data_IF_915535251332
#
_entry.id   IF_915535251332
#
_cell.length_a   1.000
_cell.length_b   1.000
_cell.length_c   1.000
_cell.angle_alpha   90.00
_cell.angle_beta   90.00
_cell.angle_gamma   90.00
#
_symmetry.space_group_name_H-M   'P 1'
#
loop_
_entity.id
_entity.type
_entity.pdbx_description
1 polymer ?
#
# COMPACT_ATOMS: atom_id res chain seq x y z
N UNK A 1 -25.19 2.34 -14.87
CA UNK A 1 -24.38 3.68 -15.85
C UNK A 1 -23.24 3.26 -16.51
N UNK A 2 -23.27 3.40 -18.38
CA UNK A 2 -22.18 3.28 -18.95
C UNK A 2 -21.19 4.24 -18.46
N UNK A 3 -19.99 3.69 -18.56
CA UNK A 3 -18.76 4.08 -18.67
C UNK A 3 -18.14 4.88 -20.13
N UNK A 4 -18.38 6.40 -20.05
CA UNK A 4 -17.94 7.38 -21.48
C UNK A 4 -16.71 6.87 -21.47
N UNK A 5 -16.50 6.68 -22.65
CA UNK A 5 -15.17 7.16 -23.69
C UNK A 5 -14.17 7.86 -22.75
N UNK A 6 -14.90 9.20 -22.62
CA UNK A 6 -13.99 11.03 -22.10
C UNK A 6 -13.97 10.19 -20.78
N UNK A 7 -14.42 9.39 -20.03
CA UNK A 7 -13.87 9.47 -18.51
C UNK A 7 -13.13 8.40 -18.31
N UNK A 8 -13.48 7.02 -19.14
CA UNK A 8 -11.83 6.72 -19.87
C UNK A 8 -10.52 7.13 -19.99
N UNK A 9 -10.39 8.13 -20.79
CA UNK A 9 -9.25 9.06 -21.23
C UNK A 9 -8.96 9.61 -19.93
N UNK A 10 -9.72 10.63 -19.68
CA UNK A 10 -9.57 11.43 -18.58
C UNK A 10 -9.33 10.63 -16.76
N UNK A 11 -9.57 9.07 -16.70
CA UNK A 11 -8.69 8.54 -15.55
C UNK A 11 -7.12 7.57 -16.39
N UNK A 12 -7.49 7.70 -17.34
CA UNK A 12 -6.23 6.72 -17.74
C UNK A 12 -4.75 7.87 -17.56
N UNK A 13 -5.42 9.46 -18.21
CA UNK A 13 -4.60 10.62 -17.98
C UNK A 13 -4.06 11.00 -16.92
N UNK A 14 -5.13 11.04 -15.73
CA UNK A 14 -4.87 11.17 -14.33
C UNK A 14 -3.73 9.97 -13.70
N UNK A 15 -4.00 8.93 -14.02
CA UNK A 15 -2.75 7.59 -13.64
C UNK A 15 -1.72 7.79 -14.49
N UNK A 16 -1.40 8.79 -15.89
CA UNK A 16 -0.44 8.70 -16.39
C UNK A 16 1.10 9.76 -15.60
N UNK A 17 -0.47 11.24 -15.18
CA UNK A 17 0.37 12.22 -14.07
C UNK A 17 0.60 12.17 -13.04
N UNK A 18 -0.10 10.86 -12.45
CA UNK A 18 -0.02 10.73 -10.86
C UNK A 18 1.92 10.06 -10.95
N UNK A 19 1.67 8.71 -11.72
CA UNK A 19 2.60 8.19 -12.53
C UNK A 19 4.05 8.80 -12.39
N UNK A 20 3.98 9.99 -13.08
CA UNK A 20 5.61 10.62 -12.98
C UNK A 20 5.56 11.47 -11.91
N UNK A 21 5.46 11.62 -10.33
CA UNK A 21 5.34 12.36 -9.20
C UNK A 21 5.21 11.52 -8.22
N UNK A 22 4.87 10.43 -8.49
CA UNK A 22 4.65 9.18 -7.26
C UNK A 22 5.70 8.57 -6.91
N UNK A 23 6.34 8.69 -5.87
CA UNK A 23 7.48 7.56 -5.59
C UNK A 23 6.98 6.30 -5.51
N UNK A 24 7.57 5.10 -5.68
CA UNK A 24 7.41 3.46 -5.48
C UNK A 24 8.02 3.52 -4.22
N UNK A 25 7.18 2.09 -3.74
CA UNK A 25 7.73 1.07 -3.03
C UNK A 25 8.91 0.68 -3.30
N UNK A 26 10.30 -0.14 -2.99
CA UNK A 26 11.04 -0.38 -3.08
C UNK A 26 11.45 -1.86 -2.30
N UNK A 27 10.95 -1.46 -0.94
CA UNK A 27 10.98 -2.11 -0.29
C UNK A 27 9.96 -2.38 1.06
N UNK A 28 9.75 -3.35 1.40
CA UNK A 28 8.48 -3.57 2.46
C UNK A 28 9.21 -4.79 3.64
N UNK A 29 8.91 -4.72 4.75
CA UNK A 29 9.47 -5.31 5.81
C UNK A 29 9.02 -4.91 7.41
N UNK A 30 8.73 -6.11 7.99
CA UNK A 30 8.03 -6.14 9.11
C UNK A 30 9.53 -6.00 10.66
N UNK A 31 9.40 -4.81 11.02
CA UNK A 31 10.35 -4.86 12.04
C UNK A 31 9.39 -5.44 13.15
N UNK A 32 9.82 -6.78 13.64
CA UNK A 32 9.27 -7.58 14.25
C UNK A 32 9.56 -6.90 16.46
N UNK A 33 10.44 -6.67 16.30
CA UNK A 33 10.76 -5.76 17.89
C UNK A 33 9.92 -4.51 18.16
N UNK A 34 10.03 -3.86 16.56
CA UNK A 34 8.70 -2.63 17.36
C UNK A 34 7.14 -3.19 16.90
N UNK A 35 6.76 -3.99 16.13
CA UNK A 35 6.03 -4.65 15.75
C UNK A 35 4.86 -3.62 14.78
N UNK A 36 6.18 -3.57 13.59
CA UNK A 36 5.42 -2.38 12.43
C UNK A 36 6.25 -2.85 11.58
N UNK A 37 4.77 -2.54 10.41
CA UNK A 37 5.45 -2.59 9.05
C UNK A 37 6.10 -1.15 8.98
N UNK A 38 7.09 -1.58 7.62
CA UNK A 38 8.09 -0.46 7.51
C UNK A 38 8.04 -0.51 6.09
N UNK A 39 8.07 0.35 5.34
CA UNK A 39 7.79 0.89 3.65
C UNK A 39 8.89 1.57 3.05
N UNK A 40 10.17 1.55 2.38
CA UNK A 40 11.02 2.30 2.18
C UNK A 40 10.63 2.25 0.29
N UNK A 41 10.71 3.52 -0.53
CA UNK A 41 10.67 4.51 -1.43
C UNK A 41 11.66 4.49 -2.04
N UNK A 42 11.71 4.99 -3.45
CA UNK A 42 12.45 5.17 -4.07
C UNK A 42 13.58 6.37 -4.28
N UNK A 43 12.96 7.19 -3.24
CA UNK A 43 13.44 8.29 -3.16
C UNK A 43 14.39 8.69 -1.34
N UNK A 44 14.37 7.23 -0.86
CA UNK A 44 14.87 7.00 0.17
C UNK A 44 14.07 7.22 1.38
N UNK A 45 13.08 7.90 1.45
CA UNK A 45 11.71 7.62 2.53
C UNK A 45 11.43 6.32 2.94
N UNK A 46 11.48 6.55 4.44
CA UNK A 46 10.39 5.48 4.89
C UNK A 46 9.49 5.72 5.39
N UNK A 47 8.21 4.56 5.89
CA UNK A 47 7.32 5.11 6.15
C UNK A 47 6.62 3.64 6.99
N UNK A 48 6.30 4.22 8.14
CA UNK A 48 6.52 2.55 8.83
C UNK A 48 5.01 3.14 9.75
N UNK A 49 3.75 1.85 9.85
CA UNK A 49 3.18 1.88 10.99
C UNK A 49 3.19 0.61 11.90
N UNK A 50 2.21 0.13 12.98
CA UNK A 50 1.82 -0.41 14.04
C UNK A 50 1.11 -1.51 12.97
N UNK A 51 1.64 -2.78 13.66
CA UNK A 51 0.52 -4.11 12.34
C UNK A 51 -0.61 -3.73 13.01
N UNK A 52 -1.29 -3.56 13.96
CA UNK A 52 -2.54 -3.39 14.27
C UNK A 52 -3.63 -2.33 14.12
N UNK A 53 -3.04 -1.93 13.07
CA UNK A 53 -3.57 -0.92 12.57
C UNK A 53 -3.47 -0.94 11.18
N UNK A 54 -3.20 -2.22 10.55
CA UNK A 54 -3.81 -2.68 9.52
C UNK A 54 -4.72 -3.29 9.48
N UNK A 55 -5.70 -3.78 8.35
CA UNK A 55 -6.56 -4.69 8.34
C UNK A 55 -7.35 -5.30 9.21
N UNK A 56 -8.53 -5.42 10.06
CA UNK A 56 -8.80 -6.29 10.65
C UNK A 56 -8.75 -7.60 10.78
N UNK A 57 -8.43 -7.99 8.99
CA UNK A 57 -8.06 -9.42 9.22
C UNK A 57 -7.05 -9.55 9.19
N UNK A 58 -5.68 -9.06 9.21
CA UNK A 58 -4.08 -8.84 9.74
C UNK A 58 -4.23 -8.63 11.25
N UNK A 59 -5.30 -7.98 11.78
CA UNK A 59 -4.82 -7.70 12.93
C UNK A 59 -4.79 -8.66 13.88
N UNK A 60 -5.63 -9.84 13.88
CA UNK A 60 -5.31 -11.11 14.31
C UNK A 60 -4.75 -12.62 14.10
N UNK A 61 -4.07 -11.96 13.15
CA UNK A 61 -3.04 -13.35 12.38
C UNK A 61 -1.63 -13.39 13.02
N UNK A 62 -1.07 -14.01 13.45
CA UNK A 62 0.04 -14.99 13.73
C UNK A 62 1.36 -14.03 13.00
N UNK A 63 1.61 -12.97 13.72
CA UNK A 63 3.16 -12.47 13.31
C UNK A 63 3.98 -12.44 11.98
N UNK A 64 3.86 -14.22 12.25
CA UNK A 64 4.93 -15.30 11.59
C UNK A 64 4.26 -14.81 9.76
N UNK A 65 2.95 -14.99 9.60
CA UNK A 65 2.38 -15.19 8.47
C UNK A 65 2.34 -13.74 7.73
N UNK A 66 2.74 -13.06 8.35
CA UNK A 66 2.97 -11.51 7.98
C UNK A 66 4.54 -11.69 7.25
N UNK A 67 5.39 -12.32 7.72
CA UNK A 67 6.79 -11.87 7.32
C UNK A 67 7.11 -11.97 6.07
N UNK A 68 6.70 -12.68 4.74
CA UNK A 68 6.25 -12.51 3.56
C UNK A 68 5.34 -11.71 3.20
N UNK A 69 5.90 -10.08 3.35
CA UNK A 69 5.28 -9.30 2.62
C UNK A 69 6.44 -8.98 1.59
N UNK A 70 5.54 -8.59 0.16
CA UNK A 70 5.82 -8.43 -0.94
C UNK A 70 5.81 -7.71 -1.55
N UNK A 71 6.37 -6.85 -2.09
CA UNK A 71 5.90 -5.44 -3.34
C UNK A 71 5.61 -6.17 -4.63
N UNK A 72 3.87 -5.64 -4.86
CA UNK A 72 3.59 -5.97 -6.46
C UNK A 72 3.19 -4.73 -6.95
N UNK A 73 2.63 -4.93 -7.95
CA UNK A 73 1.59 -4.00 -8.90
C UNK A 73 2.86 -2.70 -9.68
N UNK A 74 4.15 -3.14 -9.44
CA UNK A 74 5.38 -1.75 -9.99
C UNK A 74 5.29 -1.14 -8.58
N UNK A 75 5.16 -1.26 -7.37
CA UNK A 75 6.14 -0.58 -6.40
C UNK A 75 4.19 -0.08 -5.40
N UNK A 76 2.91 -0.36 -5.93
CA UNK A 76 1.83 -0.12 -5.78
C UNK A 76 1.05 -0.59 -4.41
N UNK A 77 1.86 -2.29 -4.42
CA UNK A 77 0.48 -2.91 -3.85
C UNK A 77 1.85 -3.87 -2.81
N UNK A 78 1.45 -4.08 -1.48
CA UNK A 78 1.90 -4.65 -0.62
C UNK A 78 1.37 -5.82 -0.72
N UNK A 79 2.20 -7.35 -0.99
CA UNK A 79 0.90 -8.77 -1.01
C UNK A 79 1.26 -9.59 0.37
N UNK A 80 0.63 -10.30 0.33
CA UNK A 80 1.15 -11.41 1.26
C UNK A 80 0.22 -13.05 0.85
N UNK A 81 1.83 -13.82 0.01
CA UNK A 81 1.22 -14.35 -0.80
C UNK A 81 0.02 -16.02 0.39
N UNK A 82 0.78 -16.03 1.36
CA UNK A 82 0.04 -16.87 2.52
C UNK A 82 -1.22 -16.82 2.62
N UNK A 83 -1.43 -15.35 3.17
CA UNK A 83 -3.10 -14.67 3.21
C UNK A 83 -3.81 -14.55 1.91
N UNK A 84 -3.31 -15.01 0.93
CA UNK A 84 -4.03 -14.34 -0.36
C UNK A 84 -4.91 -12.78 -0.14
N UNK A 85 -3.55 -11.83 0.62
CA UNK A 85 -4.65 -10.60 0.60
C UNK A 85 -3.48 -9.01 0.38
N UNK A 86 -3.98 -8.76 -0.04
CA UNK A 86 -3.63 -6.66 -1.14
C UNK A 86 -3.77 -5.82 -0.16
N UNK A 87 -2.89 -4.97 0.15
CA UNK A 87 -3.30 -3.77 0.29
C UNK A 87 -2.61 -2.42 -0.75
N UNK A 88 -2.91 -1.86 -1.04
CA UNK A 88 -2.89 -0.83 -2.15
C UNK A 88 -1.87 0.32 -1.08
N UNK A 89 -0.62 0.65 -1.43
CA UNK A 89 -0.03 1.73 -0.69
C UNK A 89 -0.19 3.17 -0.55
N UNK A 90 -1.07 3.47 -1.34
CA UNK A 90 -1.25 4.99 -1.74
C UNK A 90 -2.59 5.29 -0.87
N UNK A 91 -3.26 4.08 -0.39
CA UNK A 91 -4.48 4.22 0.32
C UNK A 91 -3.58 4.30 1.37
N UNK A 92 -3.15 3.40 2.08
CA UNK A 92 -1.87 3.07 3.34
C UNK A 92 -1.23 4.25 3.53
N UNK A 93 -0.88 4.82 3.00
CA UNK A 93 0.24 6.20 3.04
C UNK A 93 -0.95 7.43 3.69
N UNK A 94 -2.02 7.37 2.87
CA UNK A 94 -3.17 8.26 3.16
C UNK A 94 -3.19 7.94 4.83
N UNK A 95 -3.58 6.62 5.29
CA UNK A 95 -4.58 6.67 6.20
C UNK A 95 -3.55 6.61 7.51
N UNK A 96 -2.11 6.66 7.26
CA UNK A 96 -0.94 6.77 8.22
C UNK A 96 -1.24 8.47 8.13
N UNK A 97 -1.40 9.96 7.35
CA UNK A 97 -1.17 10.93 7.61
C UNK A 97 -2.84 11.73 7.60
N UNK A 98 -3.45 11.64 7.03
CA UNK A 98 -4.72 12.12 6.77
C UNK A 98 -6.07 11.43 7.54
N UNK A 99 -5.38 10.12 7.57
CA UNK A 99 -6.65 9.59 7.93
C UNK A 99 -7.53 8.80 6.46
N UNK A 100 -8.81 8.01 6.51
CA UNK A 100 -9.55 7.34 5.81
C UNK A 100 -9.92 8.62 4.86
N UNK A 101 -9.56 9.13 3.69
CA UNK A 101 -9.96 10.33 2.90
C UNK A 101 -11.22 9.57 2.73
N UNK A 102 -12.65 10.01 2.95
CA UNK A 102 -14.23 10.18 2.71
C UNK A 102 -14.17 9.92 1.55
N UNK A 103 -14.49 9.10 0.83
CA UNK A 103 -14.96 9.00 -0.56
C UNK A 103 -16.82 9.74 -1.03
#
# INVERSE_FOLDING_TARGET
>A
MAISEQAIDAALKRGQDLAKVEHRAIGARLDAARSRLVIEFDNGVEMSTPISLLLPQLADIDKQKLVDVRIEGGGYDLYWPELDEGLFIPDLCANMTYGRLAA
#
